data_IF_086286162882
#
_entry.id   IF_086286162882
#
_cell.length_a   1.000
_cell.length_b   1.000
_cell.length_c   1.000
_cell.angle_alpha   90.00
_cell.angle_beta   90.00
_cell.angle_gamma   90.00
#
_symmetry.space_group_name_H-M   'P 1'
#
loop_
_entity.id
_entity.type
_entity.pdbx_description
1 polymer ?
#
# COMPACT_ATOMS: atom_id res chain seq x y z
N UNK A 1 0.08 10.03 -8.55
CA UNK A 1 -0.83 11.02 -7.30
C UNK A 1 -0.88 10.00 -5.98
N UNK A 2 -1.16 10.51 -5.00
CA UNK A 2 -1.99 9.61 -3.90
C UNK A 2 -2.66 10.38 -3.27
N UNK A 3 -3.72 9.53 -2.88
CA UNK A 3 -4.41 9.55 -1.75
C UNK A 3 -4.58 9.31 -0.65
N UNK A 4 -5.51 9.92 0.83
CA UNK A 4 -5.41 9.41 2.10
C UNK A 4 -7.24 9.23 1.90
N UNK A 5 -7.75 8.08 2.22
CA UNK A 5 -8.60 7.71 1.62
C UNK A 5 -9.11 6.46 2.96
N UNK A 6 -10.52 6.32 3.08
CA UNK A 6 -10.81 5.61 4.00
C UNK A 6 -12.16 4.49 3.10
N UNK A 7 -11.75 3.49 3.22
CA UNK A 7 -12.23 2.26 2.39
C UNK A 7 -12.73 1.00 3.44
N UNK A 8 -13.77 0.98 3.27
CA UNK A 8 -14.22 -1.06 4.10
C UNK A 8 -13.85 -0.75 5.60
N UNK A 9 -13.48 0.68 5.75
CA UNK A 9 -13.44 0.69 7.83
C UNK A 9 -11.96 0.88 7.85
N UNK A 10 -11.32 1.07 6.78
CA UNK A 10 -9.67 0.81 6.82
C UNK A 10 -9.12 2.65 6.31
N UNK A 11 -8.20 2.89 7.02
CA UNK A 11 -6.99 3.98 6.03
C UNK A 11 -6.51 3.32 5.22
N UNK A 12 -6.25 3.72 4.08
CA UNK A 12 -5.99 3.44 2.95
C UNK A 12 -5.22 4.57 2.37
N UNK A 13 -3.75 4.55 1.71
CA UNK A 13 -2.74 5.30 0.85
C UNK A 13 -3.28 4.80 -0.08
N UNK A 14 -4.24 5.43 -1.44
CA UNK A 14 -4.68 5.19 -2.29
C UNK A 14 -3.06 5.11 -3.20
N UNK A 15 -2.71 5.16 -4.42
CA UNK A 15 -1.52 5.12 -5.79
C UNK A 15 -2.48 4.88 -7.06
N UNK A 16 -2.80 6.23 -7.00
CA UNK A 16 -2.96 6.33 -8.17
C UNK A 16 -3.09 6.01 -9.80
N UNK A 17 -1.54 6.74 -9.18
CA UNK A 17 -0.66 6.68 -10.84
C UNK A 17 1.06 6.73 -10.49
N UNK A 18 1.92 5.92 -10.99
CA UNK A 18 3.21 5.55 -10.61
C UNK A 18 3.90 5.37 -11.86
N UNK A 19 4.57 6.37 -12.48
CA UNK A 19 5.04 6.03 -14.04
C UNK A 19 7.13 6.55 -13.87
N UNK A 20 6.97 5.58 -14.57
CA UNK A 20 9.43 5.42 -14.63
C UNK A 20 9.06 5.62 -16.00
N UNK A 21 10.13 6.18 -16.65
CA UNK A 21 10.29 6.79 -17.90
C UNK A 21 10.89 5.16 -18.38
N UNK A 22 11.08 4.67 -19.55
CA UNK A 22 11.63 3.56 -20.02
C UNK A 22 12.88 3.43 -19.66
N UNK A 23 13.83 4.74 -20.18
CA UNK A 23 14.73 4.45 -20.10
C UNK A 23 15.82 4.56 -18.54
N UNK A 24 14.75 4.38 -17.60
CA UNK A 24 14.98 4.82 -15.81
C UNK A 24 13.90 3.73 -15.17
N UNK A 25 13.67 2.75 -16.04
CA UNK A 25 13.75 1.44 -15.29
C UNK A 25 14.76 0.33 -15.39
N UNK A 26 14.51 -0.81 -14.13
CA UNK A 26 15.39 -1.29 -13.27
C UNK A 26 16.47 -0.98 -13.04
N UNK A 27 16.34 0.36 -12.53
CA UNK A 27 17.22 1.04 -11.49
C UNK A 27 16.50 1.44 -9.99
N UNK A 28 15.42 0.51 -9.73
CA UNK A 28 14.84 0.05 -8.50
C UNK A 28 14.01 1.76 -8.06
N UNK A 29 13.64 2.34 -9.17
CA UNK A 29 13.05 3.99 -8.35
C UNK A 29 11.54 3.69 -8.33
N UNK A 30 11.07 2.64 -9.28
CA UNK A 30 9.65 2.68 -9.11
C UNK A 30 9.46 1.83 -7.32
N UNK A 31 10.65 0.94 -6.86
CA UNK A 31 10.70 0.48 -5.64
C UNK A 31 10.81 1.42 -5.15
N UNK A 32 11.49 2.47 -4.86
CA UNK A 32 12.00 3.12 -3.83
C UNK A 32 10.54 4.33 -3.44
N UNK A 33 9.91 4.63 -4.87
CA UNK A 33 9.00 5.86 -4.84
C UNK A 33 7.69 4.49 -3.99
N UNK A 34 7.87 3.39 -4.01
CA UNK A 34 6.42 2.56 -3.47
C UNK A 34 6.82 2.55 -1.66
N UNK A 35 8.03 2.81 -1.61
CA UNK A 35 8.91 2.84 -0.27
C UNK A 35 8.37 3.46 0.48
N UNK A 36 8.76 4.57 0.11
CA UNK A 36 8.34 5.91 0.87
C UNK A 36 6.70 6.30 0.69
N UNK A 37 5.79 5.66 -0.19
CA UNK A 37 4.71 5.90 0.30
C UNK A 37 4.37 4.74 1.27
N UNK A 38 4.53 3.71 1.27
CA UNK A 38 4.35 3.02 2.55
C UNK A 38 4.78 3.75 3.82
N UNK A 39 5.98 4.38 4.00
CA UNK A 39 6.27 5.08 4.80
C UNK A 39 5.74 6.39 5.25
N UNK A 40 5.06 6.91 4.09
CA UNK A 40 4.26 7.92 4.22
C UNK A 40 2.56 7.41 4.83
N UNK A 41 2.49 6.20 4.55
CA UNK A 41 1.32 5.41 4.86
C UNK A 41 1.45 5.13 6.17
N UNK A 42 2.89 4.33 7.25
CA UNK A 42 2.49 4.14 8.24
C UNK A 42 2.60 5.03 9.49
N UNK A 43 3.78 6.48 9.42
CA UNK A 43 3.87 7.36 9.65
C UNK A 43 2.41 8.52 9.68
N UNK A 44 1.26 8.42 9.04
CA UNK A 44 0.13 8.67 9.18
C UNK A 44 -0.85 7.40 9.70
N UNK A 45 -0.88 6.60 10.49
CA UNK A 45 -1.44 5.10 10.31
C UNK A 45 -2.38 4.82 9.49
N UNK A 46 -1.62 4.87 8.28
CA UNK A 46 -2.65 4.04 7.12
C UNK A 46 -2.71 2.31 7.48
N UNK A 47 -3.64 1.49 7.30
CA UNK A 47 -3.75 0.44 7.80
C UNK A 47 -2.97 -0.64 6.40
N UNK A 48 -2.83 0.24 5.13
CA UNK A 48 -2.83 -0.10 3.57
C UNK A 48 -2.21 0.81 2.55
N UNK A 49 -1.63 0.34 1.96
CA UNK A 49 -1.11 0.96 0.71
C UNK A 49 -2.03 -0.02 -0.72
N UNK A 50 -2.59 0.73 -1.49
CA UNK A 50 -3.05 0.12 -2.26
C UNK A 50 -3.30 0.52 -3.43
N UNK A 51 -3.99 0.09 -4.85
CA UNK A 51 -3.70 0.66 -5.92
C UNK A 51 -4.68 -0.13 -7.30
N UNK A 52 -4.79 0.11 -7.78
CA UNK A 52 -5.41 -0.31 -9.74
C UNK A 52 -4.16 -0.66 -10.51
N UNK A 53 -4.48 -2.03 -10.91
CA UNK A 53 -3.75 -2.13 -12.29
C UNK A 53 -4.14 -2.97 -13.41
N UNK A 54 -4.05 -2.18 -14.58
CA UNK A 54 -4.89 -3.41 -15.67
C UNK A 54 -3.66 -4.32 -16.14
N UNK A 55 -4.65 -5.56 -16.05
CA UNK A 55 -4.42 -6.64 -16.18
C UNK A 55 -3.53 -7.16 -17.74
N UNK A 56 -3.02 -6.06 -18.30
CA UNK A 56 -2.88 -6.46 -19.58
C UNK A 56 -1.37 -5.52 -19.42
N UNK A 57 -1.42 -4.63 -18.21
CA UNK A 57 0.11 -4.33 -18.45
C UNK A 57 0.91 -5.41 -17.45
N UNK A 58 1.27 -6.64 -17.85
CA UNK A 58 2.40 -7.56 -17.68
C UNK A 58 2.94 -6.81 -16.13
N UNK A 59 4.25 -5.82 -17.22
CA UNK A 59 5.09 -5.50 -16.78
C UNK A 59 4.84 -5.19 -15.01
N UNK A 60 4.03 -4.02 -14.91
CA UNK A 60 3.51 -3.29 -13.64
C UNK A 60 2.80 -4.39 -12.85
N UNK A 61 2.25 -5.40 -13.40
CA UNK A 61 1.74 -6.49 -12.34
C UNK A 61 2.27 -7.18 -11.52
N UNK A 62 3.38 -7.57 -12.37
CA UNK A 62 4.99 -8.37 -12.06
C UNK A 62 5.58 -7.77 -11.40
N UNK A 63 6.03 -6.54 -11.16
CA UNK A 63 6.54 -5.38 -10.41
C UNK A 63 5.74 -5.08 -9.35
N UNK A 64 4.57 -5.03 -9.71
CA UNK A 64 3.76 -5.02 -7.95
C UNK A 64 3.61 -5.97 -6.97
N UNK A 65 3.65 -7.45 -7.83
CA UNK A 65 3.63 -8.41 -6.85
C UNK A 65 5.19 -8.75 -6.37
N UNK A 66 5.99 -8.52 -7.63
CA UNK A 66 7.38 -8.44 -6.86
C UNK A 66 7.84 -7.36 -5.74
N UNK A 67 7.33 -6.44 -5.52
CA UNK A 67 7.89 -5.56 -3.84
C UNK A 67 6.39 -5.87 -2.94
N UNK A 68 5.47 -7.21 -3.08
CA UNK A 68 4.58 -7.91 -1.97
C UNK A 68 3.27 -7.23 -2.21
N UNK A 69 2.43 -6.46 -3.01
CA UNK A 69 1.09 -6.38 -3.11
C UNK A 69 0.84 -7.65 -3.70
N UNK A 70 -0.63 -8.09 -3.10
CA UNK A 70 -1.56 -8.82 -3.11
C UNK A 70 -2.98 -8.26 -3.64
N UNK A 71 -3.80 -9.02 -4.52
CA UNK A 71 -5.16 -9.00 -4.63
C UNK A 71 -5.66 -8.52 -3.51
N UNK A 72 -6.09 -7.67 -3.12
CA UNK A 72 -7.04 -6.76 -2.36
C UNK A 72 -8.28 -7.45 -1.67
N UNK A 73 -9.33 -7.23 -0.81
CA UNK A 73 -10.65 -7.99 -0.48
C UNK A 73 -11.55 -7.49 -1.48
N UNK A 74 -11.17 -5.60 -1.92
CA UNK A 74 -12.26 -5.47 -2.30
C UNK A 74 -12.30 -5.75 -4.23
N UNK A 75 -11.27 -6.72 -4.50
CA UNK A 75 -10.91 -6.59 -6.19
C UNK A 75 -12.28 -7.40 -6.22
N UNK A 76 -12.87 -7.18 -7.70
CA UNK A 76 -13.89 -7.43 -8.15
C UNK A 76 -13.58 -9.16 -8.86
N UNK A 77 -13.16 -9.18 -8.89
CA UNK A 77 -12.40 -10.65 -9.56
C UNK A 77 -12.76 -11.83 -8.40
N UNK A 78 -12.80 -11.17 -7.27
CA UNK A 78 -12.84 -12.06 -5.93
C UNK A 78 -14.78 -12.34 -6.17
N UNK A 79 -15.39 -11.52 -6.65
CA UNK A 79 -16.88 -11.61 -6.37
C UNK A 79 -17.28 -11.89 -8.02
N UNK A 80 -16.28 -12.89 -8.81
CA UNK A 80 -16.61 -13.78 -10.03
C UNK A 80 -17.14 -12.55 -10.84
N UNK A 81 -17.17 -10.98 -11.10
CA UNK A 81 -17.25 -10.00 -12.35
C UNK A 81 -15.43 -10.19 -13.18
N UNK A 82 -15.92 -10.26 -13.97
CA UNK A 82 -14.81 -10.30 -15.46
C UNK A 82 -14.16 -8.88 -15.44
N UNK A 83 -13.58 -8.56 -15.33
CA UNK A 83 -13.28 -7.00 -15.70
C UNK A 83 -11.37 -7.10 -15.95
N UNK A 84 -11.17 -5.95 -16.13
CA UNK A 84 -9.50 -5.95 -17.41
C UNK A 84 -8.50 -5.44 -16.13
N UNK A 85 -8.93 -5.65 -15.07
CA UNK A 85 -7.98 -4.57 -14.20
C UNK A 85 -8.09 -5.89 -12.53
N UNK A 86 -7.10 -5.53 -11.67
CA UNK A 86 -7.06 -5.85 -10.72
C UNK A 86 -6.69 -4.58 -9.49
N UNK A 87 -7.40 -4.83 -8.61
CA UNK A 87 -7.12 -3.84 -7.01
C UNK A 87 -5.83 -4.61 -6.43
N UNK A 88 -5.01 -4.23 -6.01
CA UNK A 88 -3.27 -4.81 -5.50
C UNK A 88 -3.55 -3.98 -3.94
N UNK A 89 -3.35 -4.60 -2.96
CA UNK A 89 -2.64 -3.75 -1.34
C UNK A 89 -1.60 -4.85 -1.12
N UNK A 90 -1.10 -3.78 -0.27
CA UNK A 90 0.14 -4.01 0.85
C UNK A 90 -0.11 -3.98 2.26
N UNK A 91 -0.33 -4.59 3.22
CA UNK A 91 -0.76 -4.04 4.45
C UNK A 91 0.64 -3.53 5.05
N UNK A 92 0.40 -2.09 6.02
CA UNK A 92 1.63 -1.58 6.51
C UNK A 92 1.56 -1.69 7.84
N UNK A 93 2.79 -1.99 8.23
CA UNK A 93 2.70 -2.46 10.15
C UNK A 93 2.01 -1.49 11.32
N UNK A 94 1.69 -2.24 11.88
CA UNK A 94 1.34 -1.18 12.79
C UNK A 94 2.32 -0.23 13.76
N UNK A 95 2.07 0.79 14.13
CA UNK A 95 2.71 1.23 15.05
C UNK A 95 3.00 0.31 16.25
N UNK A 96 3.82 0.27 17.12
CA UNK A 96 4.15 -0.73 17.73
C UNK A 96 3.13 0.56 19.08
N UNK A 97 2.37 0.17 19.80
CA UNK A 97 1.79 1.04 20.77
C UNK A 97 3.06 0.87 21.70
N UNK A 98 3.60 2.47 22.15
CA UNK A 98 4.39 2.58 23.14
C UNK A 98 3.59 2.55 24.74
N UNK A 99 4.02 1.12 25.20
CA UNK A 99 3.14 0.99 26.55
C UNK A 99 3.63 2.27 27.49
N UNK A 100 3.37 3.17 27.90
CA UNK A 100 3.90 4.15 29.05
C UNK A 100 3.91 3.12 30.19
N UNK A 101 5.35 3.12 29.99
CA UNK A 101 6.25 2.53 31.52
C UNK A 101 5.49 3.09 32.90
N UNK A 102 4.69 2.27 33.33
CA UNK A 102 3.75 2.69 34.63
C UNK A 102 4.77 3.18 35.44
N UNK A 103 5.30 4.65 36.17
CA UNK A 103 5.84 4.91 36.92
C UNK A 103 4.93 5.73 38.00
N UNK A 104 4.38 4.70 38.75
CA UNK A 104 3.75 5.26 39.61
C UNK A 104 5.19 5.51 40.84
N UNK A 105 5.20 6.73 41.13
CA UNK A 105 5.69 7.17 42.03
C UNK A 105 5.41 7.53 43.59
N UNK A 106 6.05 6.76 44.21
CA UNK A 106 5.40 6.42 45.82
C UNK A 106 4.92 7.33 46.88
N UNK A 107 3.52 7.33 47.22
CA UNK A 107 3.57 8.74 47.88
C UNK A 107 4.38 8.33 49.59
N UNK A 108 4.76 9.81 49.60
CA UNK A 108 4.99 9.97 50.95
C UNK A 108 4.53 10.95 51.54
#
# INVERSE_FOLDING_TARGET
MFRFEYEDKEGVLYCYELQVVEAMRGMAIGRSLMTMLESIGSTWGMEKVMLTVLKANETAVQFYKGIGFIPDESCPSKFGREVDYEILSKRLPEEDEWEEDGSEEVAE
#
